data_IF_185811772985
#
_entry.id   IF_185811772985
#
_cell.length_a   1.000
_cell.length_b   1.000
_cell.length_c   1.000
_cell.angle_alpha   90.00
_cell.angle_beta   90.00
_cell.angle_gamma   90.00
#
_symmetry.space_group_name_H-M   'P 1'
#
loop_
_entity.id
_entity.type
_entity.pdbx_description
1 polymer ?
#
# COMPACT_ATOMS: atom_id res chain seq x y z
N UNK A 1 8.54 -12.17 19.12
CA UNK A 1 8.22 -11.26 18.49
C UNK A 1 9.00 -10.45 17.97
N UNK A 2 10.44 -10.35 17.74
CA UNK A 2 11.42 -9.79 16.95
C UNK A 2 11.53 -10.68 15.50
N UNK A 3 11.10 -12.07 15.52
CA UNK A 3 11.23 -13.03 14.55
C UNK A 3 10.42 -11.98 13.04
N UNK A 4 8.92 -11.72 13.74
CA UNK A 4 8.08 -11.59 12.17
C UNK A 4 8.70 -9.91 11.72
N UNK A 5 8.99 -9.17 12.75
CA UNK A 5 9.77 -8.00 11.83
C UNK A 5 11.01 -8.46 11.20
N UNK A 6 11.74 -9.21 11.71
CA UNK A 6 12.83 -9.39 10.65
C UNK A 6 12.60 -10.09 9.35
N UNK A 7 11.48 -10.83 9.59
CA UNK A 7 11.02 -11.86 8.51
C UNK A 7 10.45 -10.60 7.40
N UNK A 8 9.86 -9.65 7.82
CA UNK A 8 9.00 -8.97 7.48
C UNK A 8 9.82 -8.03 6.42
N UNK A 9 11.27 -7.73 7.17
CA UNK A 9 12.54 -6.95 6.79
C UNK A 9 13.03 -7.88 5.57
N UNK A 10 13.46 -8.90 5.70
CA UNK A 10 14.06 -9.85 5.17
C UNK A 10 13.15 -10.40 3.65
N UNK A 11 11.96 -9.88 3.88
CA UNK A 11 10.51 -10.42 2.56
C UNK A 11 10.46 -8.77 1.80
N UNK A 12 11.23 -7.92 2.12
CA UNK A 12 11.18 -6.29 1.63
C UNK A 12 12.70 -6.77 0.90
N UNK A 13 12.85 -7.51 0.19
CA UNK A 13 14.17 -8.14 -0.27
C UNK A 13 15.05 -7.05 0.10
N UNK A 14 16.51 -7.44 0.87
CA UNK A 14 17.39 -6.23 1.24
C UNK A 14 17.62 -4.78 1.49
N UNK A 15 16.29 -4.22 1.79
CA UNK A 15 16.54 -2.48 2.22
C UNK A 15 16.98 -2.82 3.32
N UNK A 16 18.38 -2.17 3.64
CA UNK A 16 18.75 -2.30 4.34
C UNK A 16 18.55 -0.65 5.25
N UNK A 17 18.49 -0.44 6.50
CA UNK A 17 17.64 0.73 6.75
C UNK A 17 17.85 2.24 6.04
N UNK A 18 19.10 2.01 6.29
CA UNK A 18 20.12 3.20 5.11
C UNK A 18 19.43 3.51 3.86
N UNK A 19 18.88 2.62 2.90
CA UNK A 19 18.26 2.97 1.80
C UNK A 19 16.88 3.74 1.59
N UNK A 20 16.28 3.34 2.97
CA UNK A 20 14.28 4.15 3.06
C UNK A 20 15.21 5.32 3.29
N UNK A 21 16.25 5.70 3.42
CA UNK A 21 16.07 7.50 3.89
C UNK A 21 16.21 8.26 2.42
N UNK A 22 16.59 7.78 1.09
CA UNK A 22 16.80 8.18 -0.48
C UNK A 22 15.67 7.42 -1.27
N UNK A 23 14.49 8.23 -1.51
CA UNK A 23 13.74 7.62 -2.42
C UNK A 23 13.31 5.94 -1.76
N UNK A 24 13.70 5.78 -0.74
CA UNK A 24 13.35 4.08 -0.19
C UNK A 24 12.09 3.80 -0.69
N UNK A 25 10.76 4.41 -0.29
CA UNK A 25 9.59 4.11 -0.49
C UNK A 25 9.25 3.88 -1.94
N UNK A 26 9.84 4.75 -3.27
CA UNK A 26 9.54 4.91 -4.24
C UNK A 26 10.15 3.17 -5.19
N UNK A 27 11.35 3.02 -4.49
CA UNK A 27 12.69 2.16 -4.81
C UNK A 27 11.97 0.67 -4.65
N UNK A 28 11.45 0.58 -3.30
CA UNK A 28 10.87 -0.63 -2.68
C UNK A 28 9.60 -1.00 -3.55
N UNK A 29 8.67 -0.18 -3.59
CA UNK A 29 7.24 -0.56 -4.25
C UNK A 29 7.60 -0.94 -5.89
N UNK A 30 8.33 -0.14 -6.29
CA UNK A 30 9.14 -0.31 -7.93
C UNK A 30 9.70 -2.31 -7.90
N UNK A 31 10.41 -2.46 -7.07
CA UNK A 31 10.83 -3.79 -6.80
C UNK A 31 9.11 -4.75 -6.00
N UNK A 32 8.67 -4.69 -5.08
CA UNK A 32 7.48 -5.27 -5.19
C UNK A 32 6.31 -5.19 -6.32
N UNK A 33 6.15 -4.21 -6.98
CA UNK A 33 5.61 -4.55 -8.31
C UNK A 33 6.04 -5.38 -9.44
N UNK A 34 7.50 -5.14 -9.91
CA UNK A 34 8.07 -5.86 -10.35
C UNK A 34 7.98 -7.47 -9.92
N UNK A 35 8.02 -7.88 -8.91
CA UNK A 35 7.88 -9.15 -8.35
C UNK A 35 6.39 -9.77 -8.63
N UNK A 36 5.31 -9.06 -7.83
CA UNK A 36 3.94 -9.12 -8.45
C UNK A 36 3.98 -9.09 -9.90
N UNK A 37 3.76 -8.40 -10.79
CA UNK A 37 3.57 -8.29 -11.78
C UNK A 37 4.62 -9.21 -13.03
N UNK A 38 5.57 -10.16 -12.08
CA UNK A 38 6.44 -10.71 -13.33
C UNK A 38 5.33 -12.41 -13.55
N UNK A 39 5.69 -12.36 -15.12
CA UNK A 39 4.54 -13.12 -16.19
C UNK A 39 2.87 -12.66 -16.07
N UNK A 40 2.47 -11.87 -15.72
CA UNK A 40 1.39 -11.06 -16.06
C UNK A 40 1.37 -10.19 -16.71
N UNK A 41 -0.41 -10.18 -17.76
CA UNK A 41 -0.01 -9.20 -18.14
C UNK A 41 -1.10 -7.62 -17.77
N UNK A 42 -0.22 -7.13 -16.82
CA UNK A 42 -0.73 -6.21 -16.17
C UNK A 42 0.31 -5.16 -16.40
N UNK A 43 -0.35 -3.76 -15.92
CA UNK A 43 -0.06 -2.18 -16.49
C UNK A 43 0.07 -1.60 -15.29
N UNK A 44 0.93 -1.18 -14.03
CA UNK A 44 1.19 -0.32 -13.40
C UNK A 44 1.40 1.21 -13.48
N UNK A 45 0.35 1.85 -13.45
CA UNK A 45 0.50 3.36 -13.22
C UNK A 45 1.14 4.05 -11.96
N UNK A 46 2.25 4.23 -11.59
CA UNK A 46 2.38 4.62 -10.25
C UNK A 46 3.08 6.03 -10.31
N UNK A 47 2.76 6.74 -9.51
CA UNK A 47 2.91 8.36 -9.37
C UNK A 47 3.09 8.31 -7.79
N UNK A 48 4.20 8.40 -7.49
CA UNK A 48 4.95 8.94 -5.99
C UNK A 48 5.49 10.44 -6.18
N UNK A 49 4.57 11.24 -4.97
CA UNK A 49 5.24 12.28 -4.41
C UNK A 49 6.38 11.94 -3.15
N UNK A 50 7.89 12.05 -3.47
CA UNK A 50 8.92 12.07 -2.77
C UNK A 50 8.73 12.44 -1.78
N UNK A 51 8.27 13.72 -1.81
CA UNK A 51 8.27 14.61 -0.27
C UNK A 51 7.05 14.21 1.12
N UNK A 52 6.03 13.81 -0.06
CA UNK A 52 5.02 12.61 0.95
C UNK A 52 5.54 11.67 1.18
N UNK A 53 5.86 10.38 0.48
CA UNK A 53 6.71 9.31 0.97
C UNK A 53 7.78 9.55 2.26
N UNK A 54 8.36 10.93 1.99
CA UNK A 54 9.22 10.63 3.15
C UNK A 54 8.68 10.85 4.16
N UNK A 55 7.52 11.71 4.26
CA UNK A 55 6.99 12.08 5.60
C UNK A 55 6.65 10.51 6.71
N UNK A 56 6.45 9.31 5.53
CA UNK A 56 6.34 8.10 7.01
C UNK A 56 7.50 7.62 7.64
N UNK A 57 7.40 7.54 8.89
CA UNK A 57 8.60 7.05 9.60
C UNK A 57 9.23 5.54 8.98
N UNK A 58 10.23 4.88 8.98
CA UNK A 58 11.06 3.41 8.70
C UNK A 58 9.66 2.57 8.30
N UNK A 59 8.99 2.42 9.92
CA UNK A 59 7.95 1.20 10.08
C UNK A 59 6.44 1.87 9.80
N UNK A 60 6.38 2.84 9.64
CA UNK A 60 5.15 3.38 8.35
C UNK A 60 5.62 3.20 6.57
N UNK A 61 6.84 3.43 6.33
CA UNK A 61 6.82 2.69 5.17
C UNK A 61 6.67 0.95 4.89
N UNK A 62 6.84 0.28 6.01
CA UNK A 62 7.02 -0.93 6.38
C UNK A 62 5.64 -1.23 5.81
N UNK A 63 4.92 -1.20 6.62
CA UNK A 63 3.66 -0.64 6.84
C UNK A 63 2.32 -0.66 5.99
N UNK A 64 3.42 0.65 5.04
CA UNK A 64 2.27 1.06 3.84
C UNK A 64 2.94 0.41 2.64
N UNK A 65 3.69 -0.44 2.68
CA UNK A 65 4.07 -1.23 1.50
C UNK A 65 3.51 -2.27 1.53
N UNK A 66 3.27 -3.28 3.09
CA UNK A 66 2.64 -4.07 2.92
C UNK A 66 1.20 -4.23 2.34
N UNK A 67 0.99 -3.02 3.11
CA UNK A 67 -0.80 -2.73 2.56
C UNK A 67 -0.86 -2.53 0.97
N UNK A 68 -0.05 -1.92 0.27
CA UNK A 68 0.06 -1.72 -1.27
C UNK A 68 0.03 -3.47 -1.94
N UNK A 69 1.28 -3.73 -1.28
CA UNK A 69 1.47 -5.28 -1.47
C UNK A 69 -0.34 -6.05 -1.56
N UNK A 70 -1.05 -6.09 -0.33
CA UNK A 70 -1.88 -6.90 -0.55
C UNK A 70 -3.04 -6.46 -1.56
N UNK A 71 -3.20 -4.87 -1.17
CA UNK A 71 -3.81 -4.56 -2.56
C UNK A 71 -3.39 -5.23 -3.70
N UNK A 72 -2.28 -5.15 -4.04
CA UNK A 72 -2.15 -5.13 -5.82
C UNK A 72 -2.10 -6.69 -5.74
N UNK A 73 -1.94 -7.41 -4.80
CA UNK A 73 -1.79 -9.04 -4.55
C UNK A 73 -3.25 -9.30 -5.18
N UNK A 74 -4.32 -8.66 -4.09
CA UNK A 74 -5.92 -8.73 -4.25
C UNK A 74 -6.27 -8.57 -5.39
N UNK A 75 -5.93 -7.38 -6.71
CA UNK A 75 -6.32 -7.05 -7.69
C UNK A 75 -5.81 -7.76 -8.63
N UNK A 76 -4.88 -8.91 -8.64
CA UNK A 76 -3.68 -9.94 -9.54
C UNK A 76 -4.58 -10.86 -9.68
N UNK A 77 -5.24 -11.50 -8.15
CA UNK A 77 -5.22 -12.73 -8.02
C UNK A 77 -6.75 -13.00 -8.00
N UNK A 78 -7.61 -11.87 -7.40
CA UNK A 78 -9.15 -12.13 -7.69
C UNK A 78 -9.80 -11.35 -8.43
N UNK A 79 -9.12 -9.79 -8.86
CA UNK A 79 -9.67 -8.99 -9.64
C UNK A 79 -8.84 -9.30 -11.09
N UNK A 80 -8.20 -10.06 -11.79
CA UNK A 80 -8.30 -9.94 -12.81
C UNK A 80 -7.92 -8.78 -13.56
N UNK A 81 -7.27 -8.08 -12.76
CA UNK A 81 -6.92 -6.63 -13.23
C UNK A 81 -5.95 -6.09 -14.61
N UNK A 82 -6.00 -5.95 -15.01
CA UNK A 82 -4.98 -4.87 -16.21
C UNK A 82 -4.11 -4.18 -16.26
N UNK A 83 -4.53 -2.90 -15.12
CA UNK A 83 -3.83 -2.05 -15.21
C UNK A 83 -4.34 -1.52 -13.11
N UNK A 84 -3.29 -1.39 -12.86
CA UNK A 84 -3.31 -1.04 -11.60
C UNK A 84 -2.71 0.64 -11.48
N UNK A 85 -3.08 1.35 -10.69
CA UNK A 85 -3.11 2.68 -10.48
C UNK A 85 -2.29 2.99 -9.00
N UNK A 86 -1.32 3.21 -8.91
CA UNK A 86 -0.71 3.64 -7.18
C UNK A 86 -0.29 5.24 -7.08
N UNK A 87 -0.47 5.86 -6.59
CA UNK A 87 -0.72 7.53 -5.77
C UNK A 87 -0.15 7.35 -4.85
N UNK A 88 0.86 8.10 -4.09
CA UNK A 88 1.42 8.72 -2.81
C UNK A 88 1.09 10.47 -3.28
N UNK A 89 1.20 10.88 -2.39
CA UNK A 89 0.80 12.47 -2.39
C UNK A 89 0.34 13.00 -1.15
N UNK A 90 0.58 14.26 -0.23
CA UNK A 90 0.77 14.83 0.32
C UNK A 90 -0.35 16.38 0.38
N UNK A 91 -1.13 16.45 1.86
CA UNK A 91 -2.02 17.60 1.85
C UNK A 91 -1.11 18.64 2.91
N UNK A 92 -1.12 19.32 3.33
CA UNK A 92 -0.93 20.30 4.36
C UNK A 92 -1.17 19.59 6.29
N UNK A 93 -1.88 19.01 6.17
CA UNK A 93 -2.75 18.18 6.94
C UNK A 93 -2.67 16.39 7.07
N UNK A 94 -2.59 15.77 5.72
CA UNK A 94 -1.84 14.37 5.78
C UNK A 94 -1.34 13.62 4.68
N UNK A 95 -0.90 12.29 4.73
CA UNK A 95 -0.42 11.84 3.82
C UNK A 95 -1.29 10.68 3.22
N UNK A 96 -1.40 10.46 1.94
CA UNK A 96 -2.63 9.58 1.29
C UNK A 96 -1.80 8.61 0.32
N UNK A 97 -1.86 7.40 0.86
CA UNK A 97 -1.37 6.27 -0.73
C UNK A 97 -2.82 5.77 -1.00
N UNK A 98 -3.19 5.79 -2.21
CA UNK A 98 -4.23 5.00 -2.84
C UNK A 98 -3.79 3.64 -4.15
N UNK A 99 -4.36 3.07 -3.85
CA UNK A 99 -3.97 2.06 -4.97
C UNK A 99 -5.58 1.18 -5.61
N UNK A 100 -5.46 1.77 -6.99
CA UNK A 100 -6.37 1.36 -7.66
C UNK A 100 -6.44 0.31 -8.84
N UNK A 101 -7.46 -0.67 -8.65
CA UNK A 101 -7.17 -1.57 -9.77
C UNK A 101 -8.50 -1.37 -10.83
N UNK A 102 -8.77 -1.97 -11.98
CA UNK A 102 -9.64 -2.23 -13.13
C UNK A 102 -9.95 -3.40 -13.06
N UNK A 103 -10.16 -4.39 -12.27
CA UNK A 103 -10.30 -5.49 -12.20
C UNK A 103 -12.04 -5.56 -11.97
N UNK A 104 -12.35 -7.06 -11.96
CA UNK A 104 -14.05 -7.56 -11.55
C UNK A 104 -14.80 -6.87 -10.26
N UNK A 105 -13.80 -6.38 -9.42
CA UNK A 105 -14.47 -5.47 -7.87
C UNK A 105 -15.28 -6.84 -7.44
N UNK A 106 -15.99 -6.40 -6.60
CA UNK A 106 -16.47 -7.05 -5.65
C UNK A 106 -17.85 -6.50 -4.53
N UNK A 107 -19.11 -7.13 -4.45
CA UNK A 107 -19.74 -6.30 -3.64
C UNK A 107 -19.03 -6.17 -1.79
N UNK A 108 -18.23 -4.76 -2.15
CA UNK A 108 -18.28 -4.58 -0.42
C UNK A 108 -18.81 -4.71 0.76
N UNK A 109 -20.35 -4.78 0.52
CA UNK A 109 -21.11 -4.88 1.96
C UNK A 109 -21.55 -6.27 2.24
N UNK A 110 -21.34 -6.92 1.15
CA UNK A 110 -21.68 -8.86 1.55
C UNK A 110 -19.48 -9.35 2.20
N UNK A 111 -19.88 -9.04 3.35
CA UNK A 111 -18.65 -9.69 3.81
C UNK A 111 -18.66 -11.07 3.77
N UNK A 112 -17.52 -11.36 2.80
CA UNK A 112 -17.28 -13.00 2.94
C UNK A 112 -16.51 -13.16 4.04
N UNK A 113 -16.98 -14.15 4.85
CA UNK A 113 -16.28 -14.94 6.28
C UNK A 113 -14.45 -15.89 5.26
N UNK A 114 -13.78 -15.32 5.33
CA UNK A 114 -12.70 -16.02 4.94
C UNK A 114 -11.79 -15.19 4.29
N UNK A 115 -11.25 -13.84 4.18
CA UNK A 115 -11.00 -12.92 3.45
C UNK A 115 -9.64 -12.09 4.40
N UNK A 116 -8.94 -13.02 5.27
CA UNK A 116 -7.89 -12.39 5.93
C UNK A 116 -6.99 -10.70 5.94
N UNK A 117 -6.67 -10.56 4.35
CA UNK A 117 -6.44 -9.87 3.61
C UNK A 117 -7.11 -8.19 3.96
N UNK A 118 -8.63 -8.06 3.75
CA UNK A 118 -8.96 -6.71 4.94
C UNK A 118 -8.79 -6.24 5.93
N UNK A 119 -8.85 -7.79 6.81
CA UNK A 119 -8.63 -7.45 8.49
C UNK A 119 -6.72 -7.07 8.30
N UNK A 120 -5.65 -7.77 7.85
CA UNK A 120 -4.76 -7.29 7.70
C UNK A 120 -4.19 -6.13 7.75
N UNK A 121 -4.74 -5.52 6.44
CA UNK A 121 -4.81 -4.04 6.07
C UNK A 121 -5.42 -2.93 7.19
N UNK A 122 -6.78 -3.32 7.75
CA UNK A 122 -7.13 -2.84 8.60
C UNK A 122 -5.98 -2.53 9.85
N UNK A 123 -5.33 -3.83 10.27
CA UNK A 123 -4.35 -3.60 11.66
C UNK A 123 -3.26 -3.24 11.12
N UNK A 124 -2.88 -3.44 10.21
CA UNK A 124 -1.70 -2.54 10.08
C UNK A 124 -1.86 -1.03 9.90
N UNK A 125 -2.91 -0.29 9.17
CA UNK A 125 -3.77 1.11 9.21
C UNK A 125 -2.88 1.77 10.52
N UNK A 126 -3.93 0.89 11.20
CA UNK A 126 -3.68 1.13 12.95
C UNK A 126 -2.33 1.23 13.55
N UNK A 127 -1.83 0.36 13.36
CA UNK A 127 -0.30 1.09 13.50
C UNK A 127 0.47 1.88 12.90
N UNK A 128 -0.35 2.03 11.88
CA UNK A 128 0.64 3.14 11.43
C UNK A 128 -0.14 4.73 11.93
N UNK A 129 -1.22 4.05 12.73
CA UNK A 129 -1.79 5.79 13.14
C UNK A 129 -3.00 6.43 11.72
N UNK A 130 -2.81 5.58 10.66
CA UNK A 130 -3.54 6.05 9.38
C UNK A 130 -5.20 5.17 9.70
N UNK A 131 -5.70 5.48 8.57
CA UNK A 131 -6.89 5.16 8.61
C UNK A 131 -7.01 4.41 6.73
N UNK A 132 -7.68 3.54 6.91
CA UNK A 132 -8.13 2.90 5.66
C UNK A 132 -9.32 2.60 5.19
N UNK A 133 -9.41 3.30 3.87
CA UNK A 133 -11.01 2.84 3.23
C UNK A 133 -11.34 2.54 1.54
N UNK A 134 -11.54 1.05 2.24
CA UNK A 134 -11.88 0.13 0.88
C UNK A 134 -12.85 0.56 0.43
N UNK A 135 -13.28 0.22 -1.38
CA UNK A 135 -14.20 0.79 -2.08
C UNK A 135 -13.93 -0.26 -3.00
N UNK A 136 -15.53 -0.97 -3.25
CA UNK A 136 -15.36 -1.82 -4.82
C UNK A 136 -16.96 -2.25 -5.04
N UNK A 137 -16.95 -2.86 -5.97
CA UNK A 137 -18.49 -2.76 -6.80
C UNK A 137 -18.33 -3.62 -7.80
N UNK A 138 -19.58 -4.76 -8.20
CA UNK A 138 -18.96 -5.45 -9.37
C UNK A 138 -18.81 -5.12 -10.67
N UNK A 139 -17.63 -4.71 -11.28
CA UNK A 139 -17.82 -4.07 -12.78
C UNK A 139 -16.54 -2.88 -12.46
N UNK A 140 -16.92 -2.44 -11.46
CA UNK A 140 -15.74 -1.41 -11.54
C UNK A 140 -14.14 -1.58 -10.45
N UNK A 141 -14.33 -2.60 -10.36
CA UNK A 141 -12.99 -2.78 -9.71
C UNK A 141 -12.50 -2.41 -8.18
N UNK A 142 -11.35 -2.23 -7.74
CA UNK A 142 -11.35 -2.12 -6.30
C UNK A 142 -10.47 -0.74 -6.05
N UNK A 143 -10.52 0.02 -4.59
CA UNK A 143 -9.78 1.08 -4.68
C UNK A 143 -9.55 1.28 -2.89
N UNK A 144 -8.53 1.39 -2.27
CA UNK A 144 -8.14 1.00 -1.23
C UNK A 144 -7.05 2.36 -1.21
N UNK A 145 -7.58 3.70 0.03
CA UNK A 145 -7.14 4.55 0.65
C UNK A 145 -7.02 4.62 2.08
N UNK A 146 -5.31 4.65 2.02
CA UNK A 146 -4.55 4.89 3.15
C UNK A 146 -4.53 6.39 3.48
N UNK A 147 -4.89 6.99 4.66
CA UNK A 147 -4.78 8.12 4.87
C UNK A 147 -4.11 8.67 6.13
N UNK A 148 -2.87 8.90 6.32
CA UNK A 148 -2.29 9.39 7.48
C UNK A 148 -1.99 10.64 8.01
N UNK A 149 -2.75 10.94 9.14
CA UNK A 149 -2.38 12.32 9.62
C UNK A 149 -1.34 12.47 9.77
N UNK A 150 -0.70 13.96 9.15
CA UNK A 150 0.59 14.44 9.69
C UNK A 150 0.28 15.47 10.16
N UNK A 151 1.06 15.84 11.91
CA UNK A 151 0.96 16.95 12.85
C UNK A 151 2.10 17.91 11.91
N UNK A 152 1.48 18.99 11.70
CA UNK A 152 2.44 20.30 11.41
C UNK A 152 3.22 20.19 12.45
N UNK A 153 4.50 20.71 11.82
CA UNK A 153 5.37 20.99 12.94
C UNK A 153 5.01 22.38 13.75
N UNK A 154 5.43 21.64 15.42
CA UNK A 154 4.90 23.07 16.51
C UNK A 154 5.52 24.25 15.54
N UNK A 155 4.68 25.38 15.76
CA UNK A 155 5.27 26.67 15.42
C UNK A 155 6.05 27.36 16.05
N UNK A 156 7.29 27.33 15.77
CA UNK A 156 7.96 27.89 17.04
C UNK A 156 7.90 29.64 17.26
#
# INVERSE_FOLDING_TARGET
LNRTIRDVRSYITGLAPDRLHRGGFSHALEGLLRELGAGRAVRFDVKIDDTAAGLFTPEQTVDALQIAREAVSNALRHGGASLVTLRVHHSDREVCLLVQDNGTGFDATTRREGGHGLGNMHARAERLGATVRLTSQPGDGTRVVVTLPVHPAPTV
#
